data_IF_244474506978
#
_entry.id   IF_244474506978
#
_cell.length_a   1.000
_cell.length_b   1.000
_cell.length_c   1.000
_cell.angle_alpha   90.00
_cell.angle_beta   90.00
_cell.angle_gamma   90.00
#
_symmetry.space_group_name_H-M   'P 1'
#
loop_
_entity.id
_entity.type
_entity.pdbx_description
1 polymer ?
#
# COMPACT_ATOMS: atom_id res chain seq x y z
N UNK A 1 -10.57 -14.95 -5.69
CA UNK A 1 -9.87 -14.01 -6.51
C UNK A 1 -10.15 -12.49 -5.63
N UNK A 2 -8.37 -12.77 -5.44
CA UNK A 2 -7.70 -11.36 -4.46
C UNK A 2 -7.36 -11.96 -3.17
N UNK A 3 -6.43 -11.97 -2.62
CA UNK A 3 -5.67 -12.69 -1.86
C UNK A 3 -5.38 -11.49 -0.54
N UNK A 4 -5.57 -10.22 -1.01
CA UNK A 4 -6.34 -9.43 0.33
C UNK A 4 -6.56 -9.67 1.43
N UNK A 5 -6.54 -9.11 2.41
CA UNK A 5 -7.04 -9.51 4.15
C UNK A 5 -8.35 -10.27 3.79
N UNK A 6 -9.34 -9.70 3.27
CA UNK A 6 -10.92 -10.32 3.21
C UNK A 6 -10.62 -12.09 2.53
N UNK A 7 -9.75 -12.45 1.33
CA UNK A 7 -9.65 -13.12 0.26
C UNK A 7 -8.68 -14.28 1.34
N UNK A 8 -8.02 -13.88 1.65
CA UNK A 8 -6.90 -14.99 2.31
C UNK A 8 -7.34 -15.57 3.66
N UNK A 9 -8.10 -14.73 4.36
CA UNK A 9 -8.93 -14.89 5.56
C UNK A 9 -9.84 -15.92 5.18
N UNK A 10 -11.06 -15.54 4.56
CA UNK A 10 -12.03 -16.35 3.49
C UNK A 10 -11.09 -18.06 3.09
N UNK A 11 -10.24 -17.52 2.38
CA UNK A 11 -9.58 -19.14 1.86
C UNK A 11 -9.10 -20.12 2.70
N UNK A 12 -8.48 -19.02 4.34
CA UNK A 12 -8.01 -20.27 4.86
C UNK A 12 -9.09 -20.88 5.81
N UNK A 13 -10.00 -19.67 6.37
CA UNK A 13 -11.24 -20.70 6.77
C UNK A 13 -12.20 -21.55 6.27
N UNK A 14 -12.10 -21.38 4.99
CA UNK A 14 -12.64 -22.57 4.00
C UNK A 14 -11.88 -23.78 3.84
N UNK A 15 -10.61 -23.33 3.70
CA UNK A 15 -9.59 -24.59 3.64
C UNK A 15 -9.64 -25.49 4.50
N UNK A 16 -9.69 -24.93 6.26
CA UNK A 16 -9.69 -25.57 6.91
C UNK A 16 -10.94 -26.52 7.55
N UNK A 17 -12.34 -26.07 6.86
CA UNK A 17 -13.49 -26.15 7.09
C UNK A 17 -13.77 -27.04 6.40
N UNK A 18 -13.58 -26.97 5.14
CA UNK A 18 -13.88 -27.92 3.73
C UNK A 18 -12.85 -28.92 3.24
N UNK A 19 -11.97 -27.95 2.59
CA UNK A 19 -10.49 -28.33 2.20
C UNK A 19 -10.05 -29.82 2.69
N UNK A 20 -9.70 -29.21 3.86
CA UNK A 20 -9.38 -30.32 4.67
C UNK A 20 -9.88 -32.17 4.66
N UNK A 21 -11.37 -31.67 4.78
CA UNK A 21 -12.47 -33.23 4.80
C UNK A 21 -12.21 -33.41 3.16
N UNK A 22 -11.76 -32.53 2.53
CA UNK A 22 -11.81 -33.20 1.26
C UNK A 22 -13.42 -33.01 0.05
N UNK A 23 -14.30 -32.15 1.00
CA UNK A 23 -15.77 -31.69 0.90
C UNK A 23 -15.59 -30.73 -0.33
N UNK A 24 -14.73 -29.92 -0.37
CA UNK A 24 -14.88 -28.30 -1.62
C UNK A 24 -13.05 -28.05 -1.52
N UNK A 25 -13.20 -28.66 -3.07
CA UNK A 25 -11.76 -27.73 -3.44
C UNK A 25 -11.60 -26.01 -3.64
N UNK A 26 -10.54 -25.28 -2.68
CA UNK A 26 -10.93 -24.28 -2.45
C UNK A 26 -9.60 -23.47 -3.09
N UNK A 27 -9.65 -22.47 -3.74
CA UNK A 27 -8.19 -21.77 -4.91
C UNK A 27 -8.54 -20.15 -4.85
N UNK A 28 -7.20 -20.02 -3.87
CA UNK A 28 -7.47 -18.74 -4.09
C UNK A 28 -6.11 -17.95 -5.45
N UNK A 29 -6.63 -16.83 -5.68
CA UNK A 29 -6.01 -16.46 -6.96
C UNK A 29 -5.39 -15.21 -6.46
N UNK A 30 -4.49 -14.72 -6.80
CA UNK A 30 -4.41 -13.44 -6.56
C UNK A 30 -2.68 -13.14 -7.74
N UNK A 31 -2.53 -12.15 -7.97
CA UNK A 31 -1.29 -11.35 -8.78
C UNK A 31 -0.14 -11.71 -8.32
N UNK A 32 -0.29 -11.43 -6.75
CA UNK A 32 1.08 -11.55 -6.28
C UNK A 32 1.53 -13.03 -5.69
N UNK A 33 2.80 -12.90 -4.92
CA UNK A 33 3.21 -14.41 -4.50
C UNK A 33 2.73 -13.94 -3.21
N UNK A 34 2.79 -12.99 -2.27
CA UNK A 34 2.79 -12.88 -0.90
C UNK A 34 2.00 -12.00 -0.67
N UNK A 35 1.28 -11.94 0.34
CA UNK A 35 0.12 -11.18 0.78
C UNK A 35 1.31 -9.83 1.67
N UNK A 36 0.82 -8.58 1.06
CA UNK A 36 1.25 -7.57 2.47
C UNK A 36 0.33 -6.97 2.45
N UNK A 37 -0.17 -6.77 4.06
CA UNK A 37 -1.60 -5.53 4.26
C UNK A 37 -1.41 -4.51 3.69
N UNK A 38 -2.17 -4.63 3.17
CA UNK A 38 -2.73 -2.81 2.65
C UNK A 38 -2.52 -1.91 3.47
N UNK A 39 -3.24 -1.77 5.06
CA UNK A 39 -3.14 -1.18 6.05
C UNK A 39 -1.96 -0.79 6.12
N UNK A 40 -0.33 -1.39 6.15
CA UNK A 40 0.47 -1.02 6.58
C UNK A 40 1.61 -0.67 5.07
N UNK A 41 1.08 -0.55 4.10
CA UNK A 41 1.58 0.16 2.83
C UNK A 41 2.05 1.88 3.50
N UNK A 42 1.99 2.13 3.88
CA UNK A 42 2.33 3.76 4.55
C UNK A 42 3.99 3.37 5.79
N UNK A 43 4.14 2.09 6.15
CA UNK A 43 5.15 1.92 7.19
C UNK A 43 6.16 1.21 6.09
N UNK A 44 5.58 0.65 4.75
CA UNK A 44 6.74 0.20 3.27
C UNK A 44 7.09 1.45 3.00
N UNK A 45 6.15 2.46 2.80
CA UNK A 45 6.53 3.78 2.10
C UNK A 45 7.52 4.34 2.67
N UNK A 46 7.35 4.54 4.07
CA UNK A 46 8.42 5.09 5.17
C UNK A 46 9.50 4.40 5.61
N UNK A 47 9.95 3.05 4.65
CA UNK A 47 10.83 2.48 4.96
C UNK A 47 11.15 1.76 6.52
N UNK A 48 10.19 1.78 6.99
CA UNK A 48 10.04 0.80 8.78
C UNK A 48 9.27 -0.55 8.45
N UNK A 49 8.63 -1.11 7.41
CA UNK A 49 8.21 -2.21 7.61
C UNK A 49 9.43 -2.92 7.03
N UNK A 50 9.22 -4.22 7.84
CA UNK A 50 10.20 -5.17 7.84
C UNK A 50 9.40 -6.38 6.59
N UNK A 51 10.13 -6.39 5.34
CA UNK A 51 9.35 -7.60 4.33
C UNK A 51 9.76 -8.65 4.17
N UNK A 52 10.70 -9.11 5.24
CA UNK A 52 11.06 -10.53 5.72
C UNK A 52 10.01 -11.09 7.00
N UNK A 53 10.00 -10.43 7.91
CA UNK A 53 9.10 -10.64 9.19
C UNK A 53 7.70 -10.82 8.60
N UNK A 54 7.22 -10.02 8.11
CA UNK A 54 5.64 -9.29 7.60
C UNK A 54 4.76 -10.14 6.50
N UNK A 55 5.95 -10.32 5.20
CA UNK A 55 4.90 -10.43 4.20
C UNK A 55 4.45 -12.18 4.72
N UNK A 56 3.39 -12.45 4.02
CA UNK A 56 2.77 -13.84 4.39
C UNK A 56 2.94 -14.57 2.98
N UNK A 57 3.78 -15.44 2.71
CA UNK A 57 3.94 -16.01 1.59
C UNK A 57 2.25 -17.13 1.39
N UNK A 58 1.69 -16.85 0.14
CA UNK A 58 0.52 -17.77 -0.47
C UNK A 58 0.74 -18.85 -0.48
N UNK A 59 1.96 -19.77 -1.08
CA UNK A 59 2.12 -20.99 -1.01
C UNK A 59 1.85 -21.67 0.16
N UNK A 60 3.00 -21.25 0.86
CA UNK A 60 2.97 -21.67 2.59
C UNK A 60 1.76 -21.68 3.56
N UNK A 61 0.68 -20.80 3.50
CA UNK A 61 -0.38 -20.56 3.75
C UNK A 61 -1.30 -21.73 3.30
N UNK A 62 -1.40 -21.84 1.72
CA UNK A 62 -2.40 -22.55 0.99
C UNK A 62 -1.90 -24.43 1.60
N UNK A 63 -0.30 -24.86 1.69
CA UNK A 63 -0.86 -25.86 2.13
C UNK A 63 -0.34 -25.82 3.86
N UNK A 64 -0.80 -25.17 4.77
CA UNK A 64 -1.06 -25.18 5.86
C UNK A 64 -2.16 -24.93 6.19
N UNK A 65 -2.90 -24.28 5.28
CA UNK A 65 -4.84 -24.63 5.23
C UNK A 65 -5.61 -25.21 4.85
N UNK A 66 -5.18 -25.84 3.89
CA UNK A 66 -5.39 -26.91 2.86
C UNK A 66 -6.23 -26.15 1.52
N UNK A 67 -6.10 -24.98 1.11
CA UNK A 67 -6.52 -24.93 -0.11
C UNK A 67 -4.83 -24.61 -1.26
N UNK A 68 -5.65 -24.13 -2.21
CA UNK A 68 -4.59 -24.30 -3.58
C UNK A 68 -4.44 -22.93 -3.81
N UNK A 69 -3.09 -22.62 -4.18
CA UNK A 69 -2.94 -20.75 -4.54
C UNK A 69 -2.96 -20.97 -6.10
N UNK A 70 -3.31 -20.06 -6.61
CA UNK A 70 -3.01 -19.79 -8.06
C UNK A 70 -2.35 -18.34 -8.45
N UNK A 71 -0.93 -18.28 -8.77
CA UNK A 71 -0.72 -16.48 -9.62
C UNK A 71 -1.07 -16.39 -10.53
N UNK A 72 -1.93 -15.26 -11.06
CA UNK A 72 -3.07 -14.64 -12.31
C UNK A 72 -3.91 -13.72 -11.59
N UNK A 73 -3.36 -12.63 -13.08
CA UNK A 73 -4.49 -11.38 -12.59
C UNK A 73 -5.78 -12.20 -13.47
N UNK A 74 -6.86 -11.78 -13.37
CA UNK A 74 -7.90 -11.68 -13.41
C UNK A 74 -8.58 -10.93 -14.58
N UNK A 75 -8.81 -11.34 -15.78
CA UNK A 75 -8.94 -10.72 -17.34
C UNK A 75 -10.55 -10.84 -17.27
N UNK A 76 -11.24 -11.77 -17.34
CA UNK A 76 -12.62 -12.07 -17.11
C UNK A 76 -13.25 -13.16 -17.13
N UNK A 77 -14.85 -12.78 -16.25
CA UNK A 77 -15.62 -13.68 -15.95
C UNK A 77 -16.80 -14.50 -16.97
N UNK A 78 -16.53 -15.49 -17.50
CA UNK A 78 -17.66 -16.17 -17.50
C UNK A 78 -18.81 -17.02 -16.94
N UNK A 79 -19.54 -15.95 -16.65
CA UNK A 79 -20.59 -16.52 -15.73
C UNK A 79 -21.79 -17.93 -16.04
N UNK A 80 -21.88 -18.13 -17.61
CA UNK A 80 -22.44 -19.16 -17.82
C UNK A 80 -22.09 -20.10 -17.74
N UNK A 81 -20.35 -20.20 -18.45
CA UNK A 81 -19.38 -21.36 -18.09
C UNK A 81 -18.86 -21.28 -16.99
N UNK A 82 -19.19 -20.53 -15.84
CA UNK A 82 -18.68 -20.64 -15.00
C UNK A 82 -16.80 -20.61 -14.91
N UNK A 83 -16.65 -19.94 -15.66
CA UNK A 83 -15.54 -19.94 -15.83
C UNK A 83 -14.51 -18.38 -15.56
N UNK A 84 -12.93 -18.41 -15.17
CA UNK A 84 -12.51 -17.23 -15.36
C UNK A 84 -11.17 -17.43 -15.94
N UNK A 85 -10.51 -16.28 -16.64
CA UNK A 85 -9.80 -16.41 -17.54
C UNK A 85 -8.93 -15.10 -16.58
N UNK A 86 -7.47 -15.86 -16.80
CA UNK A 86 -6.04 -15.58 -16.10
C UNK A 86 -5.06 -15.12 -17.27
N UNK A 87 -4.63 -13.95 -16.98
CA UNK A 87 -3.69 -13.44 -17.58
C UNK A 87 -2.25 -14.47 -17.53
N UNK A 88 -1.66 -14.36 -18.52
CA UNK A 88 -0.23 -14.65 -18.14
C UNK A 88 0.77 -13.78 -17.37
N UNK A 89 2.08 -14.51 -16.52
CA UNK A 89 2.17 -13.94 -15.24
C UNK A 89 3.72 -13.38 -15.95
N UNK A 90 4.76 -12.70 -15.50
CA UNK A 90 6.08 -12.51 -15.81
C UNK A 90 6.69 -11.87 -15.16
N UNK A 91 7.78 -12.11 -14.99
CA UNK A 91 8.82 -11.39 -14.13
C UNK A 91 9.18 -10.12 -14.26
N UNK A 92 10.30 -9.25 -13.55
CA UNK A 92 10.59 -8.27 -13.53
C UNK A 92 11.30 -8.33 -15.11
N UNK A 93 12.22 -9.64 -15.37
CA UNK A 93 13.03 -9.20 -16.56
C UNK A 93 11.93 -9.61 -17.99
N UNK A 94 10.33 -9.77 -17.68
CA UNK A 94 9.67 -9.76 -18.97
C UNK A 94 9.70 -11.69 -19.26
N UNK A 95 10.28 -12.29 -18.52
CA UNK A 95 9.79 -14.10 -18.64
C UNK A 95 8.57 -14.48 -18.00
N UNK A 96 7.94 -15.21 -19.03
CA UNK A 96 6.70 -15.98 -18.76
C UNK A 96 7.08 -16.91 -17.47
N UNK A 97 6.29 -16.56 -16.39
CA UNK A 97 6.14 -17.62 -15.06
C UNK A 97 4.84 -18.60 -15.34
N UNK A 98 3.48 -17.95 -15.69
CA UNK A 98 2.80 -18.84 -16.11
C UNK A 98 2.12 -18.18 -17.00
N UNK A 99 1.51 -19.15 -17.36
CA UNK A 99 0.57 -18.97 -19.28
C UNK A 99 -0.37 -18.84 -18.73
N UNK A 100 -1.36 -17.81 -19.72
CA UNK A 100 -2.65 -17.69 -19.41
C UNK A 100 -3.11 -18.74 -19.22
N UNK A 101 -4.31 -18.51 -18.24
CA UNK A 101 -5.21 -19.91 -17.73
C UNK A 101 -6.30 -19.58 -17.56
N UNK A 102 -7.78 -20.69 -18.09
CA UNK A 102 -8.98 -20.39 -17.56
C UNK A 102 -9.06 -21.58 -16.52
N UNK A 103 -9.81 -21.10 -15.21
CA UNK A 103 -9.93 -21.87 -14.11
C UNK A 103 -11.27 -21.88 -14.10
N UNK A 104 -11.74 -22.96 -13.74
CA UNK A 104 -13.29 -23.24 -13.63
C UNK A 104 -14.11 -23.44 -12.11
N UNK A 105 -15.16 -22.98 -12.13
CA UNK A 105 -15.57 -22.85 -10.63
C UNK A 105 -17.30 -23.19 -10.32
N UNK A 106 -17.68 -23.62 -9.23
CA UNK A 106 -18.86 -23.95 -8.72
C UNK A 106 -19.33 -22.45 -8.22
N UNK A 107 -18.66 -22.27 -7.19
CA UNK A 107 -19.11 -20.75 -6.86
C UNK A 107 -17.31 -19.58 -6.90
N UNK A 108 -17.72 -18.54 -7.37
CA UNK A 108 -16.91 -17.82 -7.23
C UNK A 108 -16.87 -16.48 -6.14
N UNK A 109 -15.86 -16.30 -5.41
CA UNK A 109 -15.71 -14.79 -4.79
C UNK A 109 -14.79 -13.58 -5.27
N UNK A 110 -15.10 -12.46 -5.13
CA UNK A 110 -14.28 -11.64 -5.84
C UNK A 110 -14.32 -10.54 -4.49
N UNK A 111 -12.67 -10.76 -4.14
CA UNK A 111 -12.02 -9.96 -3.47
C UNK A 111 -11.19 -8.99 -3.26
N UNK A 112 -11.11 -8.70 -4.74
CA UNK A 112 -10.03 -7.73 -5.25
C UNK A 112 -9.75 -6.33 -4.93
N UNK A 113 -10.25 -6.18 -3.73
CA UNK A 113 -10.17 -5.11 -2.98
C UNK A 113 -10.36 -3.68 -3.34
N UNK A 114 -10.05 -2.45 -3.22
CA UNK A 114 -10.55 -1.55 -3.73
C UNK A 114 -8.96 -0.33 -3.83
N UNK A 115 -8.87 0.43 -4.99
CA UNK A 115 -8.01 1.68 -5.59
C UNK A 115 -8.09 2.56 -5.11
N UNK A 116 -7.23 3.67 -4.95
CA UNK A 116 -7.41 4.37 -4.58
C UNK A 116 -7.98 5.87 -6.09
N UNK A 117 -9.14 6.09 -5.51
CA UNK A 117 -9.76 7.34 -6.48
C UNK A 117 -9.38 8.69 -6.51
N UNK A 118 -8.62 8.90 -7.92
CA UNK A 118 -8.45 10.46 -8.15
C UNK A 118 -9.30 11.72 -8.31
N UNK A 119 -10.61 10.70 -8.26
CA UNK A 119 -12.09 11.61 -8.58
C UNK A 119 -11.75 12.61 -10.15
N UNK A 120 -11.00 12.22 -10.85
CA UNK A 120 -10.57 12.91 -11.93
C UNK A 120 -9.60 13.79 -12.09
N UNK A 121 -8.92 14.37 -11.22
CA UNK A 121 -8.35 15.69 -10.64
C UNK A 121 -6.41 15.57 -11.49
N UNK A 122 -6.81 16.67 -12.34
CA UNK A 122 -5.66 16.95 -13.49
C UNK A 122 -4.59 16.85 -12.71
N UNK A 123 -3.30 15.84 -13.52
CA UNK A 123 -1.65 15.82 -13.19
C UNK A 123 -2.17 14.95 -12.22
N UNK A 124 -2.99 14.51 -11.23
CA UNK A 124 -2.98 13.35 -9.68
C UNK A 124 -1.85 12.12 -10.67
N UNK A 125 -2.95 11.34 -12.12
CA UNK A 125 -1.93 10.23 -12.24
C UNK A 125 -0.36 10.48 -12.70
N UNK A 126 0.15 11.50 -13.01
CA UNK A 126 1.69 11.91 -13.35
C UNK A 126 2.11 12.21 -12.09
N UNK A 127 1.62 13.25 -11.60
CA UNK A 127 2.41 13.64 -10.55
C UNK A 127 2.50 13.37 -9.33
N UNK A 128 1.35 12.31 -8.95
CA UNK A 128 1.24 11.55 -7.63
C UNK A 128 1.80 9.72 -7.45
N UNK A 129 2.03 9.63 -6.22
CA UNK A 129 2.03 7.76 -6.05
C UNK A 129 1.30 7.44 -5.01
N UNK A 130 -0.11 6.39 -5.90
CA UNK A 130 -0.95 6.25 -5.06
C UNK A 130 -0.09 4.77 -4.18
N UNK A 131 -0.35 4.41 -2.58
CA UNK A 131 -0.50 3.45 -2.25
C UNK A 131 -1.35 2.67 -1.93
N UNK A 132 -1.49 1.99 -3.38
CA UNK A 132 -2.74 0.88 -3.33
C UNK A 132 -1.59 -0.21 -3.50
N UNK A 133 -0.32 -0.58 -3.73
CA UNK A 133 0.46 -1.50 -3.58
C UNK A 133 1.79 -1.44 -3.18
N UNK A 134 2.24 -2.55 -2.88
CA UNK A 134 3.70 -2.47 -2.23
C UNK A 134 4.82 -2.12 -3.66
N UNK A 135 4.43 -2.05 -4.33
CA UNK A 135 5.58 -1.45 -5.55
C UNK A 135 5.68 -0.33 -5.34
N UNK A 136 4.33 0.48 -5.40
CA UNK A 136 3.92 1.75 -5.20
C UNK A 136 4.61 2.02 -3.97
N UNK A 137 4.46 1.83 -2.85
CA UNK A 137 4.95 2.17 -1.54
C UNK A 137 6.69 2.14 -1.76
N UNK A 138 6.72 1.25 -2.18
CA UNK A 138 8.68 1.20 -2.41
C UNK A 138 9.22 1.92 -3.40
N UNK A 139 8.58 2.32 -4.43
CA UNK A 139 8.95 3.33 -4.92
C UNK A 139 8.69 4.65 -4.91
N UNK A 140 7.36 4.98 -4.12
CA UNK A 140 7.98 5.90 -3.03
C UNK A 140 9.03 6.56 -2.19
N UNK A 141 9.37 5.49 -1.62
CA UNK A 141 10.64 5.43 -0.34
C UNK A 141 11.38 5.41 -1.23
N UNK A 142 11.98 4.78 -2.21
CA UNK A 142 13.06 4.78 -3.24
C UNK A 142 13.18 6.73 -3.18
N UNK A 143 12.01 6.97 -3.96
CA UNK A 143 12.46 8.86 -4.25
C UNK A 143 12.47 9.27 -2.75
N UNK A 144 12.16 9.20 -1.54
CA UNK A 144 12.65 10.19 -0.74
C UNK A 144 13.82 9.42 -0.25
N UNK A 145 14.04 8.60 0.06
CA UNK A 145 15.92 8.56 0.30
C UNK A 145 16.66 8.87 -1.07
N UNK A 146 16.15 8.92 -2.29
CA UNK A 146 17.65 9.54 -3.24
C UNK A 146 17.35 11.11 -3.32
N UNK A 147 16.47 11.32 -2.71
CA UNK A 147 15.75 13.08 -2.28
C UNK A 147 16.77 13.34 -1.24
N UNK A 148 16.86 12.51 -0.06
CA UNK A 148 17.41 12.65 0.65
C UNK A 148 19.29 12.46 0.51
N UNK A 149 19.24 11.82 -0.62
CA UNK A 149 21.12 11.67 -0.96
C UNK A 149 21.39 13.16 -1.39
N UNK A 150 20.56 13.44 -2.61
CA UNK A 150 20.26 14.37 -3.38
C UNK A 150 20.93 16.01 -2.45
N UNK A 151 19.94 15.68 -1.60
CA UNK A 151 20.10 16.93 -0.68
C UNK A 151 21.31 17.27 -0.23
N UNK A 152 22.26 15.85 0.34
CA UNK A 152 23.46 16.05 1.16
C UNK A 152 24.83 16.91 0.24
N UNK A 153 24.31 15.98 -1.13
CA UNK A 153 25.79 16.35 -2.09
C UNK A 153 25.75 18.35 -2.82
N UNK A 154 24.70 18.56 -2.03
CA UNK A 154 25.05 20.19 -2.28
C UNK A 154 25.15 20.70 -0.80
N UNK A 155 26.23 21.50 -0.39
CA UNK A 155 26.25 22.65 0.61
C UNK A 155 24.69 22.95 0.64
N UNK A 156 24.56 23.24 1.88
CA UNK A 156 22.85 23.69 1.67
C UNK A 156 23.22 25.41 3.07
N UNK A 157 22.46 26.07 1.91
CA UNK A 157 22.38 27.56 2.45
C UNK A 157 21.09 27.62 3.23
N UNK A 158 20.42 29.21 3.81
CA UNK A 158 19.94 29.09 4.61
C UNK A 158 18.33 29.08 3.44
N UNK A 159 18.07 29.28 2.65
CA UNK A 159 17.70 29.27 1.30
C UNK A 159 17.96 28.41 0.42
N UNK A 160 18.21 27.13 0.93
CA UNK A 160 18.08 26.09 0.13
C UNK A 160 16.66 25.69 0.99
N UNK A 161 15.98 25.21 -0.29
CA UNK A 161 14.90 24.57 -1.00
C UNK A 161 14.85 23.28 0.42
N UNK A 162 13.39 23.04 0.87
CA UNK A 162 13.33 21.93 2.22
C UNK A 162 12.81 21.37 0.99
N UNK A 163 12.60 19.75 1.71
CA UNK A 163 12.38 18.71 1.12
C UNK A 163 10.88 18.25 1.35
N UNK A 164 10.46 18.55 0.44
CA UNK A 164 8.53 18.53 0.54
C UNK A 164 7.99 17.35 0.44
N UNK A 165 7.49 16.64 1.13
CA UNK A 165 6.75 15.94 0.79
C UNK A 165 5.44 16.18 1.05
N UNK A 166 3.99 16.22 -0.12
CA UNK A 166 2.75 16.34 -0.08
C UNK A 166 1.71 15.30 -0.16
N UNK A 167 1.10 14.68 0.88
CA UNK A 167 0.08 13.41 1.24
C UNK A 167 -1.79 14.62 0.79
N UNK A 168 -1.76 14.31 0.00
CA UNK A 168 -2.92 14.06 -0.47
C UNK A 168 -4.41 13.15 0.45
N UNK A 169 -5.12 13.47 1.08
CA UNK A 169 -5.88 12.69 1.57
C UNK A 169 -5.42 13.15 3.14
N UNK A 170 -7.02 13.03 3.76
CA UNK A 170 -6.76 12.72 5.62
C UNK A 170 -7.57 12.29 6.27
N UNK A 171 -7.75 10.86 5.41
CA UNK A 171 -7.84 9.71 6.07
C UNK A 171 -6.95 8.79 6.55
N UNK A 172 -7.61 7.70 6.95
CA UNK A 172 -6.56 6.93 7.88
C UNK A 172 -4.25 6.78 7.36
N UNK A 173 -5.03 6.10 6.42
CA UNK A 173 -3.43 6.23 5.37
C UNK A 173 -2.73 7.30 5.60
N UNK A 174 -3.10 8.19 4.85
CA UNK A 174 -2.38 9.80 4.69
C UNK A 174 -2.03 10.50 6.18
N UNK A 175 -2.97 10.12 7.55
CA UNK A 175 -2.59 10.63 8.99
C UNK A 175 -1.69 9.41 9.46
N UNK A 176 -1.38 8.25 9.16
CA UNK A 176 -0.49 7.32 9.28
C UNK A 176 0.69 7.63 8.61
N UNK A 177 0.85 7.51 7.57
CA UNK A 177 1.78 8.20 6.40
C UNK A 177 2.49 9.16 7.03
N UNK A 178 1.94 10.46 7.22
CA UNK A 178 2.13 11.85 7.84
C UNK A 178 3.17 11.77 9.05
N UNK A 179 2.95 10.95 10.32
CA UNK A 179 3.14 10.21 11.51
C UNK A 179 4.53 9.96 11.09
N UNK A 180 4.23 8.67 10.65
CA UNK A 180 5.59 7.13 10.09
C UNK A 180 6.67 8.06 9.28
N UNK A 181 6.42 9.01 8.45
CA UNK A 181 7.20 9.77 7.50
C UNK A 181 7.95 10.54 8.78
N UNK A 182 7.48 11.74 9.72
CA UNK A 182 8.50 12.44 10.54
C UNK A 182 9.12 11.25 11.32
N UNK A 183 8.84 10.04 12.12
CA UNK A 183 9.29 9.50 12.24
C UNK A 183 10.76 8.45 11.63
N UNK A 184 10.67 8.29 10.46
CA UNK A 184 11.86 7.63 9.44
C UNK A 184 12.42 8.42 9.03
N UNK A 185 12.41 10.02 8.84
CA UNK A 185 13.07 11.05 8.56
C UNK A 185 13.89 11.48 9.65
N UNK A 186 13.98 11.18 11.34
CA UNK A 186 14.26 11.75 12.10
C UNK A 186 15.16 9.82 12.24
N UNK A 187 15.32 9.18 11.85
CA UNK A 187 16.24 7.61 12.22
C UNK A 187 17.01 8.00 10.96
N UNK A 188 17.18 8.43 9.47
CA UNK A 188 17.33 8.74 8.90
C UNK A 188 18.69 9.81 9.09
N UNK A 189 18.41 10.77 9.59
CA UNK A 189 19.12 11.76 10.04
C UNK A 189 20.28 11.16 11.38
N UNK A 190 19.87 9.86 12.09
CA UNK A 190 21.09 9.22 12.56
C UNK A 190 21.54 8.24 12.23
N UNK A 191 21.44 7.89 10.78
CA UNK A 191 22.35 7.09 10.13
C UNK A 191 23.23 7.68 9.45
N UNK A 192 23.65 8.95 9.40
CA UNK A 192 24.87 9.36 8.95
C UNK A 192 24.52 10.42 7.65
N UNK A 193 23.81 10.64 7.76
CA UNK A 193 22.94 12.08 6.60
C UNK A 193 23.40 13.19 7.80
N UNK A 194 24.89 13.83 7.76
CA UNK A 194 24.99 14.68 8.49
C UNK A 194 24.57 16.29 8.04
N UNK A 195 23.77 16.48 6.70
CA UNK A 195 23.62 17.52 6.48
C UNK A 195 22.33 17.83 6.53
N UNK A 196 21.57 16.40 6.51
CA UNK A 196 19.99 16.73 6.92
C UNK A 196 19.19 16.95 8.53
N UNK A 197 18.80 17.86 8.51
CA UNK A 197 17.86 17.93 9.91
C UNK A 197 16.76 17.93 9.51
N UNK A 198 15.96 16.76 9.77
CA UNK A 198 14.53 16.71 9.63
C UNK A 198 13.28 17.42 9.94
N UNK A 199 13.60 18.40 11.00
CA UNK A 199 13.06 19.71 11.67
C UNK A 199 12.98 20.81 11.38
N UNK A 200 14.13 20.52 9.55
CA UNK A 200 14.22 21.87 9.46
C UNK A 200 14.58 21.98 7.50
N UNK A 201 14.95 20.64 7.05
CA UNK A 201 14.58 20.43 5.80
C UNK A 201 13.67 19.35 5.25
N UNK A 202 13.06 18.78 6.28
CA UNK A 202 12.13 17.87 5.73
C UNK A 202 10.50 19.18 6.37
N UNK A 203 9.96 18.81 5.10
CA UNK A 203 8.37 19.67 5.44
C UNK A 203 7.19 18.84 4.96
N UNK A 204 6.55 18.32 6.13
CA UNK A 204 5.35 17.55 5.46
C UNK A 204 3.89 18.51 5.69
N UNK A 205 3.70 18.18 4.44
CA UNK A 205 2.05 18.96 4.35
C UNK A 205 1.12 17.83 4.15
N UNK A 206 0.02 18.11 4.31
CA UNK A 206 -1.25 16.97 4.49
C UNK A 206 -2.19 18.14 4.12
N UNK A 207 -3.47 17.93 3.22
CA UNK A 207 -4.29 18.46 2.26
C UNK A 207 -5.33 17.44 2.29
N UNK A 208 -6.40 17.85 3.02
CA UNK A 208 -7.37 16.78 3.11
C UNK A 208 -8.94 17.77 2.00
N UNK A 209 -9.98 17.31 1.68
CA UNK A 209 -10.63 18.15 0.74
C UNK A 209 -12.18 18.40 2.23
N UNK A 210 -12.30 17.66 2.76
CA UNK A 210 -13.16 17.38 3.97
C UNK A 210 -12.50 18.62 5.14
N UNK A 211 -13.37 19.21 5.98
CA UNK A 211 -13.62 20.57 6.72
C UNK A 211 -12.33 19.61 7.99
N UNK A 212 -12.59 18.44 8.17
CA UNK A 212 -11.76 18.09 8.93
C UNK A 212 -10.55 16.39 9.00
N UNK A 213 -9.80 15.69 9.56
CA UNK A 213 -9.45 14.84 8.87
C UNK A 213 -10.32 13.82 9.73
N UNK A 214 -9.52 12.93 9.16
CA UNK A 214 -10.76 11.19 9.48
C UNK A 214 -12.38 11.43 9.91
N UNK A 215 -12.44 12.22 8.49
CA UNK A 215 -14.08 12.42 8.40
C UNK A 215 -15.20 11.28 8.47
N UNK A 216 -14.55 9.93 8.46
CA UNK A 216 -15.87 8.97 8.22
C UNK A 216 -15.59 8.61 10.03
N UNK A 217 -14.71 9.05 10.99
CA UNK A 217 -14.83 8.26 12.18
C UNK A 217 -15.18 9.91 13.12
N UNK A 218 -15.73 9.39 14.19
CA UNK A 218 -15.93 10.15 15.69
C UNK A 218 -15.13 11.63 15.49
N UNK A 219 -15.76 12.68 15.18
CA UNK A 219 -15.09 14.25 15.77
C UNK A 219 -13.86 14.48 16.42
N UNK A 220 -14.35 13.62 17.71
CA UNK A 220 -13.12 13.73 18.58
C UNK A 220 -11.63 13.23 18.06
N UNK A 221 -11.66 11.87 17.18
CA UNK A 221 -10.76 11.02 16.72
C UNK A 221 -9.76 11.77 16.14
N UNK A 222 -10.33 12.68 14.75
CA UNK A 222 -9.95 14.09 13.64
C UNK A 222 -9.65 14.91 14.82
N UNK A 223 -10.05 15.32 15.33
CA UNK A 223 -9.32 16.48 16.25
C UNK A 223 -8.52 16.16 17.01
N UNK A 224 -8.11 14.97 17.74
CA UNK A 224 -6.75 14.58 17.79
C UNK A 224 -6.03 14.17 17.55
N UNK A 225 -6.21 13.59 15.97
CA UNK A 225 -5.16 13.31 14.91
C UNK A 225 -4.64 14.81 14.63
N UNK A 226 -5.40 15.37 14.80
CA UNK A 226 -5.25 16.93 13.79
C UNK A 226 -3.55 17.47 14.94
N UNK A 227 -3.98 17.82 16.64
CA UNK A 227 -3.13 17.92 17.47
C UNK A 227 -1.90 17.43 17.23
N UNK A 228 -1.93 16.01 17.19
CA UNK A 228 -0.69 15.32 17.22
C UNK A 228 0.14 15.53 15.62
N UNK A 229 -0.46 15.61 14.95
CA UNK A 229 -0.03 15.63 13.36
C UNK A 229 0.92 17.40 13.80
N UNK A 230 0.56 18.10 14.50
CA UNK A 230 0.91 19.77 14.58
C UNK A 230 2.08 19.74 15.10
N UNK A 231 2.20 18.47 16.39
CA UNK A 231 2.77 18.38 17.28
C UNK A 231 4.44 17.90 16.92
N UNK A 232 4.04 16.86 15.48
CA UNK A 232 4.55 16.83 14.44
C UNK A 232 5.26 17.60 13.60
N UNK A 233 4.95 19.08 13.62
CA UNK A 233 5.47 19.84 12.61
C UNK A 233 5.01 19.60 10.86
N UNK A 234 3.86 18.50 10.88
CA UNK A 234 3.18 18.49 10.10
C UNK A 234 2.39 19.43 9.91
N UNK A 235 2.35 20.40 8.56
CA UNK A 235 1.65 21.23 7.63
C UNK A 235 0.28 20.98 7.51
N UNK A 236 -0.72 21.05 8.27
CA UNK A 236 -2.46 20.48 7.72
C UNK A 236 -3.19 21.38 7.54
N UNK A 237 -3.79 21.28 6.29
CA UNK A 237 -4.76 21.60 5.33
C UNK A 237 -6.16 21.16 5.30
N UNK A 238 -7.35 21.71 5.60
CA UNK A 238 -8.60 21.23 5.79
C UNK A 238 -9.07 22.10 4.52
N UNK A 239 -10.64 21.46 4.36
CA UNK A 239 -11.44 22.19 3.20
C UNK A 239 -10.70 22.92 2.15
N UNK A 240 -9.66 22.04 1.55
CA UNK A 240 -9.13 22.64 0.79
C UNK A 240 -8.73 21.39 -0.51
N UNK A 241 -8.92 21.67 -1.61
CA UNK A 241 -9.43 20.31 -2.84
C UNK A 241 -7.80 20.46 -3.56
N UNK A 242 -7.18 19.89 -4.18
CA UNK A 242 -5.75 19.62 -5.42
C UNK A 242 -6.57 19.54 -6.79
#
# INVERSE_FOLDING_TARGET
MGGGAGGLALATQLGKRLGRKGLAEITLVDSARTHVWKPLLHQLAAGSYDTHAEEIEYLAQARWNHFKFRLGTLVSVDRAGKTVQLAPSHDEAGIEITPAQQVAYDTLVIAVGSQTNDFGTPGAAQHTIKLDTPQAARRFNDRLINACIRAQTVARSADSPRLTVTIVGGGATGVELAAELHASARMLANFGFDYIHPEKDLQLVLIEAAPRLLSQLPQRLGESALRELRKLSVEVHTDEKV
#
